data_IF_167669604703
#
_entry.id   IF_167669604703
#
_cell.length_a   1.000
_cell.length_b   1.000
_cell.length_c   1.000
_cell.angle_alpha   90.00
_cell.angle_beta   90.00
_cell.angle_gamma   90.00
#
_symmetry.space_group_name_H-M   'P 1'
#
loop_
_entity.id
_entity.type
_entity.pdbx_description
1 polymer ?
#
# COMPACT_ATOMS: atom_id res chain seq x y z
N UNK A 1 -9.92 28.06 5.92
CA UNK A 1 -9.06 27.76 6.92
C UNK A 1 -9.55 26.50 7.32
N UNK A 2 -8.24 25.48 6.73
CA UNK A 2 -8.41 24.24 6.92
C UNK A 2 -8.69 23.82 8.00
N UNK A 3 -9.25 23.00 8.96
CA UNK A 3 -9.58 22.27 10.08
C UNK A 3 -8.41 20.89 9.78
N UNK A 4 -6.94 20.75 10.33
CA UNK A 4 -6.40 19.55 10.37
C UNK A 4 -7.39 18.21 10.06
N UNK A 5 -7.53 17.37 9.58
CA UNK A 5 -7.87 16.40 8.93
C UNK A 5 -7.69 15.31 10.14
N UNK A 6 -9.00 14.61 10.79
CA UNK A 6 -8.75 13.79 12.14
C UNK A 6 -7.73 13.31 12.58
N UNK A 7 -7.20 12.62 11.35
CA UNK A 7 -6.05 11.75 11.80
C UNK A 7 -4.82 12.44 11.61
N UNK A 8 -4.50 13.75 11.70
CA UNK A 8 -3.38 14.50 11.44
C UNK A 8 -3.18 14.80 13.10
N UNK A 9 -4.56 15.42 13.88
CA UNK A 9 -4.64 16.26 14.94
C UNK A 9 -4.14 14.62 16.03
N UNK A 10 -4.55 13.71 15.64
CA UNK A 10 -4.26 12.07 16.61
C UNK A 10 -3.07 12.20 16.74
N UNK A 11 -2.05 12.25 15.50
CA UNK A 11 -0.74 11.70 15.51
C UNK A 11 0.17 12.57 15.82
N UNK A 12 0.17 14.18 15.51
CA UNK A 12 1.28 15.12 15.36
C UNK A 12 2.11 15.04 16.45
N UNK A 13 1.57 14.82 17.81
CA UNK A 13 2.64 14.72 19.07
C UNK A 13 3.28 13.25 19.04
N UNK A 14 2.99 12.42 18.62
CA UNK A 14 4.13 11.07 18.14
C UNK A 14 5.16 10.69 16.91
N UNK A 15 4.52 11.51 15.80
CA UNK A 15 5.21 11.39 14.67
C UNK A 15 5.12 12.88 13.71
N UNK A 16 5.87 13.10 12.75
CA UNK A 16 5.55 13.98 11.51
C UNK A 16 4.61 13.52 10.63
N UNK A 17 3.88 14.34 10.10
CA UNK A 17 3.45 14.24 8.90
C UNK A 17 3.23 15.17 8.02
N UNK A 18 3.90 15.03 6.62
CA UNK A 18 3.57 15.82 5.59
C UNK A 18 2.35 16.22 4.94
N UNK A 19 1.62 16.65 4.89
CA UNK A 19 0.08 17.59 3.98
C UNK A 19 0.59 17.60 2.81
N UNK A 20 -0.26 17.66 1.24
CA UNK A 20 -0.65 17.51 0.64
C UNK A 20 -1.70 18.11 -0.07
N UNK A 21 -2.03 19.36 -0.35
CA UNK A 21 -3.44 19.95 -0.48
C UNK A 21 -4.01 20.18 -2.01
N UNK A 22 -5.12 19.84 -2.29
CA UNK A 22 -5.39 20.30 -3.96
C UNK A 22 -7.04 19.95 -3.72
N UNK A 23 -7.73 21.39 -2.99
CA UNK A 23 -9.12 20.96 -2.85
C UNK A 23 -9.88 20.71 -4.03
N UNK A 24 -10.35 19.72 -3.66
CA UNK A 24 -11.20 19.32 -1.98
C UNK A 24 -10.29 18.15 -1.24
N UNK A 25 -9.53 17.98 -2.21
CA UNK A 25 -8.79 16.72 -1.93
C UNK A 25 -7.59 17.06 -0.75
N UNK A 26 -7.05 16.16 -0.12
CA UNK A 26 -5.17 16.13 0.08
C UNK A 26 -5.21 14.92 0.86
N UNK A 27 -3.59 14.62 0.90
CA UNK A 27 -2.52 13.40 1.06
C UNK A 27 -2.36 13.80 2.78
N UNK A 28 -1.86 12.86 3.23
CA UNK A 28 -1.20 12.55 4.18
C UNK A 28 -0.36 11.51 4.81
N UNK A 29 0.83 12.06 4.62
CA UNK A 29 2.18 11.28 4.29
C UNK A 29 3.30 11.07 5.62
N UNK A 30 3.17 9.63 6.42
CA UNK A 30 3.86 10.24 7.44
C UNK A 30 5.72 8.62 6.97
N UNK A 31 6.38 9.47 7.51
CA UNK A 31 7.89 9.09 6.66
C UNK A 31 7.81 7.99 7.43
N UNK A 32 7.61 7.67 8.22
CA UNK A 32 8.22 6.85 9.13
C UNK A 32 7.38 5.80 8.80
N UNK A 33 8.01 4.40 7.58
CA UNK A 33 7.88 3.66 6.72
C UNK A 33 7.09 4.24 5.08
N UNK A 34 7.65 5.76 5.11
CA UNK A 34 7.59 6.00 3.93
C UNK A 34 5.83 5.64 3.35
N UNK A 35 4.77 5.97 3.99
CA UNK A 35 3.81 5.42 3.56
C UNK A 35 2.60 6.43 3.81
N UNK A 36 2.03 6.62 2.59
CA UNK A 36 0.83 7.71 2.12
C UNK A 36 -0.44 6.84 3.67
N UNK A 37 -0.69 7.81 4.79
CA UNK A 37 -1.42 7.15 5.49
C UNK A 37 -2.72 7.63 5.70
N UNK A 38 -3.18 8.60 4.92
CA UNK A 38 -4.86 9.17 4.57
C UNK A 38 -4.15 9.82 3.11
N UNK A 39 -5.95 9.27 2.73
CA UNK A 39 -6.35 10.61 1.27
C UNK A 39 -7.62 10.50 1.83
N UNK A 40 -7.65 12.03 1.94
CA UNK A 40 -9.13 12.86 2.72
C UNK A 40 -10.08 13.52 1.23
N UNK A 41 -11.31 13.70 0.79
CA UNK A 41 -11.89 14.25 0.25
C UNK A 41 -12.70 14.72 0.92
N UNK A 42 -12.21 15.31 1.50
CA UNK A 42 -13.64 16.39 2.03
C UNK A 42 -14.25 15.38 3.08
N UNK A 43 -14.86 14.23 2.93
CA UNK A 43 -15.37 13.20 3.70
C UNK A 43 -14.45 12.79 4.73
N UNK A 44 -13.55 12.40 4.79
CA UNK A 44 -12.65 11.55 6.05
C UNK A 44 -11.63 10.65 4.95
N UNK A 45 -10.97 9.44 5.73
CA UNK A 45 -9.81 9.45 4.93
C UNK A 45 -10.46 8.28 4.54
N UNK A 46 -10.00 7.93 3.32
CA UNK A 46 -10.44 6.61 2.43
C UNK A 46 -9.61 5.51 2.67
N UNK A 47 -8.26 5.11 3.42
CA UNK A 47 -7.49 4.44 3.77
C UNK A 47 -7.69 3.46 5.24
N UNK A 48 -7.80 2.88 5.70
CA UNK A 48 -7.62 1.93 6.59
C UNK A 48 -6.40 2.39 7.58
N UNK A 49 -6.53 2.68 8.65
CA UNK A 49 -5.61 3.55 9.40
C UNK A 49 -5.95 2.73 11.18
N UNK A 50 -5.06 2.03 11.70
CA UNK A 50 -5.23 1.35 12.56
C UNK A 50 -5.78 2.14 13.86
N UNK A 51 -6.63 1.60 14.28
CA UNK A 51 -7.52 2.67 15.05
C UNK A 51 -6.44 2.64 16.69
N UNK A 52 -5.54 1.60 17.02
CA UNK A 52 -4.69 2.06 18.13
C UNK A 52 -3.23 2.82 17.67
N UNK A 53 -3.75 3.86 16.63
CA UNK A 53 -2.11 4.37 16.35
C UNK A 53 -1.24 4.95 16.74
N UNK A 54 -1.68 5.68 18.40
CA UNK A 54 -0.96 6.29 18.81
C UNK A 54 -0.19 5.01 19.59
N UNK A 55 -0.64 4.02 19.80
CA UNK A 55 0.45 2.98 20.87
C UNK A 55 1.05 2.59 19.81
N UNK A 56 0.50 2.11 18.27
CA UNK A 56 1.48 1.62 17.98
C UNK A 56 2.33 2.84 17.51
N UNK A 57 2.61 3.99 17.16
CA UNK A 57 3.90 4.78 17.22
C UNK A 57 4.89 4.57 18.26
N UNK A 58 4.33 4.59 19.60
CA UNK A 58 4.85 4.37 20.59
C UNK A 58 5.66 3.54 21.11
N UNK A 59 5.54 2.24 20.47
CA UNK A 59 6.05 0.96 20.25
C UNK A 59 6.79 0.83 19.63
N UNK A 60 6.83 1.61 18.24
CA UNK A 60 7.60 1.48 17.07
C UNK A 60 7.09 0.02 16.71
N UNK A 61 6.00 -0.16 16.56
CA UNK A 61 5.18 -1.39 15.34
C UNK A 61 4.67 -0.80 14.19
N UNK A 62 5.46 -1.97 13.20
CA UNK A 62 4.85 -1.37 12.15
C UNK A 62 3.49 -1.15 11.39
N UNK A 63 2.18 -1.88 12.03
CA UNK A 63 0.76 -1.60 11.31
C UNK A 63 0.27 -0.42 11.42
N UNK A 64 0.86 0.40 10.65
CA UNK A 64 -0.30 1.80 11.19
C UNK A 64 -1.25 2.07 10.00
N UNK A 65 -1.41 1.26 9.27
CA UNK A 65 -2.49 1.59 7.96
C UNK A 65 -1.85 1.68 7.24
N UNK A 66 -2.46 2.38 5.69
CA UNK A 66 -2.69 2.85 4.37
C UNK A 66 -1.93 2.52 3.42
N UNK A 67 -1.04 3.09 2.52
CA UNK A 67 -0.59 2.55 1.46
C UNK A 67 1.32 1.93 2.02
N UNK A 68 1.58 0.93 1.86
CA UNK A 68 3.25 0.45 2.72
C UNK A 68 3.42 -0.30 1.14
N UNK A 69 5.02 -0.57 1.72
CA UNK A 69 5.89 -1.02 0.68
C UNK A 69 5.66 -2.28 1.27
N UNK A 70 5.85 -3.49 0.17
CA UNK A 70 6.49 -4.60 0.27
C UNK A 70 7.76 -5.51 -0.46
N UNK A 71 8.06 -6.16 -0.07
CA UNK A 71 9.45 -7.26 -0.87
C UNK A 71 8.75 -8.48 -0.95
N UNK A 72 8.47 -8.93 -2.12
CA UNK A 72 8.25 -10.58 -2.51
C UNK A 72 9.58 -11.16 -2.81
N UNK A 73 9.99 -12.83 -3.11
CA UNK A 73 8.50 -13.74 -2.08
C UNK A 73 8.24 -13.41 -1.05
N UNK A 74 7.20 -13.22 -0.37
CA UNK A 74 6.93 -13.15 0.56
C UNK A 74 7.58 -14.26 2.44
N UNK A 75 7.49 -15.28 1.24
CA UNK A 75 7.98 -16.43 1.80
C UNK A 75 9.15 -16.76 2.68
N UNK A 76 10.19 -15.70 1.44
CA UNK A 76 11.74 -15.41 2.27
C UNK A 76 11.77 -14.47 3.02
N UNK A 77 11.30 -13.68 2.86
CA UNK A 77 11.90 -11.93 3.70
C UNK A 77 10.55 -11.88 5.17
N UNK A 78 9.61 -12.34 5.11
CA UNK A 78 8.66 -12.21 6.04
C UNK A 78 8.27 -13.51 7.19
N UNK A 79 9.52 -14.69 7.14
CA UNK A 79 9.06 -15.53 7.88
C UNK A 79 10.28 -16.08 8.12
N UNK A 80 10.41 -16.49 9.75
CA UNK A 80 11.37 -17.11 9.80
C UNK A 80 11.70 -18.87 9.80
N UNK A 81 10.34 -19.42 9.53
CA UNK A 81 10.90 -20.68 9.34
C UNK A 81 9.73 -20.64 7.71
N UNK A 82 10.39 -20.30 7.13
CA UNK A 82 9.89 -19.77 5.58
C UNK A 82 9.24 -21.19 5.16
N UNK A 83 9.99 -23.05 4.92
CA UNK A 83 9.40 -23.79 4.64
C UNK A 83 7.93 -24.38 5.32
N UNK A 84 7.46 -23.41 6.10
CA UNK A 84 6.36 -24.08 6.69
C UNK A 84 5.25 -22.52 6.87
N UNK A 85 5.97 -21.52 6.31
CA UNK A 85 5.11 -20.51 6.82
C UNK A 85 4.87 -19.87 8.33
N UNK A 86 6.14 -20.48 8.98
CA UNK A 86 5.96 -20.70 10.03
C UNK A 86 6.92 -19.04 11.16
N UNK A 87 6.05 -18.56 12.14
CA UNK A 87 6.59 -17.16 12.91
C UNK A 87 7.14 -15.81 12.00
N UNK A 88 5.45 -15.50 11.00
CA UNK A 88 5.58 -14.26 10.49
C UNK A 88 6.07 -13.36 11.29
N UNK A 89 7.05 -12.35 10.53
CA UNK A 89 7.13 -11.22 10.51
C UNK A 89 7.28 -10.10 10.07
N UNK A 90 7.04 -8.81 10.18
CA UNK A 90 7.46 -7.54 9.31
C UNK A 90 8.78 -7.27 9.57
N UNK A 91 9.69 -7.34 8.50
CA UNK A 91 11.29 -6.79 8.50
C UNK A 91 11.14 -5.35 9.38
N UNK A 92 11.60 -4.84 9.76
CA UNK A 92 11.63 -3.61 10.26
C UNK A 92 12.88 -2.72 9.29
N UNK A 93 13.73 -3.07 8.29
CA UNK A 93 14.17 -2.49 7.53
C UNK A 93 13.49 -2.45 6.27
N UNK A 94 12.20 -2.88 6.28
CA UNK A 94 11.38 -2.79 4.78
C UNK A 94 10.30 -1.81 5.56
N UNK A 95 9.62 -1.98 6.89
CA UNK A 95 9.08 -1.22 7.40
C UNK A 95 8.74 -1.59 8.84
N UNK A 96 8.56 -0.56 9.41
CA UNK A 96 8.39 1.13 9.09
C UNK A 96 9.71 1.75 9.08
N UNK A 97 10.73 1.04 8.17
CA UNK A 97 12.08 1.82 7.72
C UNK A 97 11.87 3.27 7.48
N UNK A 98 13.09 4.08 8.19
CA UNK A 98 12.99 5.74 8.25
C UNK A 98 13.38 6.29 7.53
N UNK A 99 12.22 6.83 6.65
CA UNK A 99 12.42 7.64 5.36
C UNK A 99 12.55 9.12 5.99
N UNK A 100 13.46 9.67 5.27
CA UNK A 100 14.02 11.54 5.39
C UNK A 100 12.99 11.72 4.68
N UNK A 101 12.68 12.84 4.20
CA UNK A 101 12.20 14.20 3.21
C UNK A 101 13.27 14.28 2.04
N UNK A 102 13.35 14.12 0.80
CA UNK A 102 14.53 14.30 0.36
C UNK A 102 13.97 15.80 -0.56
N UNK A 103 12.96 15.52 -0.79
CA UNK A 103 12.01 16.85 -1.29
C UNK A 103 10.79 17.17 -1.13
N UNK A 104 9.94 18.43 -0.76
CA UNK A 104 8.75 18.86 -0.86
C UNK A 104 8.22 19.74 -1.63
N UNK A 105 7.40 19.72 -2.73
CA UNK A 105 6.99 20.75 -3.33
C UNK A 105 5.15 20.93 -2.96
N UNK A 106 4.57 21.51 -3.49
CA UNK A 106 3.69 22.09 -3.75
C UNK A 106 2.29 20.73 -3.72
N UNK A 107 3.02 19.88 -4.61
CA UNK A 107 1.54 18.69 -5.05
C UNK A 107 2.33 17.41 -5.02
N UNK A 108 3.90 17.41 -4.87
CA UNK A 108 4.42 15.91 -4.46
C UNK A 108 5.58 16.21 -3.45
N UNK A 109 6.03 15.21 -2.82
CA UNK A 109 6.84 14.76 -2.38
C UNK A 109 7.70 13.65 -2.02
N UNK A 110 9.08 13.54 -2.05
CA UNK A 110 10.23 13.09 -2.53
C UNK A 110 10.52 12.24 -0.67
N UNK A 111 10.60 10.92 -0.84
CA UNK A 111 11.29 10.04 0.49
C UNK A 111 12.12 9.45 0.14
N UNK A 112 13.35 9.44 0.98
CA UNK A 112 14.64 8.06 0.84
C UNK A 112 14.86 7.32 2.23
N UNK A 113 15.14 6.35 1.92
CA UNK A 113 15.78 5.13 3.23
C UNK A 113 16.50 4.53 2.37
N UNK A 114 17.86 3.72 3.38
CA UNK A 114 18.52 2.41 3.15
C UNK A 114 17.43 1.58 3.95
N UNK A 115 17.80 0.43 2.54
CA UNK A 115 16.45 -0.93 3.29
C UNK A 115 17.56 -2.11 3.37
N UNK A 116 16.94 -2.79 4.47
CA UNK A 116 18.00 -3.75 4.68
C UNK A 116 16.85 -5.33 4.95
N UNK A 117 16.51 -6.66 4.14
CA UNK A 117 15.97 -7.62 4.98
C UNK A 117 16.60 -8.73 4.56
N UNK A 118 16.76 -9.83 5.38
CA UNK A 118 17.72 -11.21 5.47
C UNK A 118 16.40 -12.12 4.66
N UNK A 119 16.88 -13.14 3.50
CA UNK A 119 16.17 -13.38 2.93
C UNK A 119 16.33 -15.13 3.93
N UNK A 120 15.52 -15.38 4.20
CA UNK A 120 15.47 -16.64 4.87
C UNK A 120 15.77 -18.07 4.32
N UNK A 121 15.16 -18.17 3.03
CA UNK A 121 15.78 -19.91 2.09
C UNK A 121 17.34 -19.12 1.88
N UNK A 122 17.74 -17.99 1.16
CA UNK A 122 18.97 -17.98 0.42
C UNK A 122 20.39 -17.46 1.85
N UNK A 123 19.69 -17.16 2.72
CA UNK A 123 20.35 -16.39 3.93
C UNK A 123 21.37 -15.33 3.65
N UNK A 124 21.17 -14.54 2.06
CA UNK A 124 21.62 -13.40 1.71
C UNK A 124 20.52 -12.22 2.68
N UNK A 125 21.35 -11.27 2.37
CA UNK A 125 20.91 -10.28 2.94
C UNK A 125 20.64 -9.07 1.67
N UNK A 126 19.14 -8.90 1.62
CA UNK A 126 19.06 -7.71 0.39
C UNK A 126 18.91 -6.28 1.62
N UNK A 127 20.26 -5.54 0.78
CA UNK A 127 20.27 -4.38 1.00
C UNK A 127 20.51 -3.33 0.23
N UNK A 128 19.79 -2.09 0.04
CA UNK A 128 19.75 -1.38 -0.82
C UNK A 128 18.97 0.23 -0.06
N UNK A 129 18.27 1.13 -0.70
CA UNK A 129 18.06 2.26 -1.01
C UNK A 129 16.47 2.15 -1.75
N UNK A 130 15.74 2.72 -0.87
CA UNK A 130 14.12 2.84 -1.66
C UNK A 130 14.35 4.56 -2.04
N UNK A 131 13.49 5.23 -2.92
CA UNK A 131 13.24 6.11 -2.98
C UNK A 131 11.52 6.19 -3.33
N UNK A 132 10.91 6.88 -2.90
CA UNK A 132 9.34 7.21 -2.69
C UNK A 132 9.07 8.36 -3.24
N UNK A 133 8.39 8.79 -4.48
CA UNK A 133 7.67 9.91 -4.80
C UNK A 133 6.16 9.42 -4.47
N UNK A 134 5.29 10.32 -4.07
CA UNK A 134 3.57 11.05 -3.68
C UNK A 134 3.41 11.93 -4.70
N UNK A 135 2.36 12.25 -5.32
CA UNK A 135 1.85 13.14 -6.08
C UNK A 135 0.54 12.90 -6.15
N UNK A 136 -0.52 14.11 -5.80
CA UNK A 136 -1.27 14.82 -5.71
C UNK A 136 -1.49 14.84 -6.98
N UNK A 137 -1.85 14.72 -8.05
CA UNK A 137 -2.15 14.94 -9.54
C UNK A 137 -3.09 15.80 -10.13
N UNK A 138 -4.36 15.74 -9.69
CA UNK A 138 -5.55 16.19 -9.57
C UNK A 138 -6.22 15.86 -8.15
N UNK A 139 -7.38 16.85 -7.82
CA UNK A 139 -8.76 16.50 -7.11
C UNK A 139 -9.86 17.15 -8.34
N UNK A 140 -11.11 16.49 -8.16
CA UNK A 140 -11.74 16.66 -9.03
C UNK A 140 -13.63 16.88 -8.08
N UNK A 141 -14.02 17.84 -8.87
CA UNK A 141 -15.71 17.62 -8.13
C UNK A 141 -16.51 18.22 -8.79
N UNK A 142 -17.29 17.10 -9.11
CA UNK A 142 -18.27 17.06 -10.27
C UNK A 142 -19.99 16.05 -9.51
N UNK A 143 -20.82 16.62 -10.24
CA UNK A 143 -22.25 16.09 -9.99
C UNK A 143 -22.46 16.15 -8.92
N UNK A 144 -21.60 16.22 -7.53
CA UNK A 144 -21.54 15.95 -5.87
C UNK A 144 -20.70 14.35 -5.58
N UNK A 145 -20.36 14.07 -6.92
CA UNK A 145 -18.84 13.05 -7.08
C UNK A 145 -17.32 14.13 -7.04
N UNK A 146 -16.78 13.48 -5.84
CA UNK A 146 -15.35 13.47 -5.62
C UNK A 146 -14.45 12.67 -5.31
N UNK A 147 -13.59 13.06 -6.51
CA UNK A 147 -12.09 12.22 -6.75
C UNK A 147 -10.83 12.64 -6.91
N UNK A 148 -9.89 12.16 -6.76
CA UNK A 148 -8.28 12.26 -6.13
C UNK A 148 -7.65 11.27 -7.37
N UNK A 149 -6.42 11.57 -8.12
CA UNK A 149 -5.49 10.87 -8.82
C UNK A 149 -4.38 10.76 -8.28
N UNK A 150 -4.09 9.96 -7.33
CA UNK A 150 -2.51 9.86 -6.91
C UNK A 150 -1.49 9.40 -7.70
N UNK A 151 -0.29 9.87 -8.12
CA UNK A 151 0.75 8.62 -8.52
C UNK A 151 1.79 8.42 -7.09
N UNK A 152 1.96 7.08 -7.43
CA UNK A 152 2.94 6.49 -6.30
C UNK A 152 4.02 6.04 -7.38
N UNK A 153 5.00 6.22 -7.17
CA UNK A 153 6.25 6.00 -7.94
C UNK A 153 7.53 5.80 -6.66
N UNK A 154 7.60 4.18 -6.94
CA UNK A 154 8.50 3.43 -6.36
C UNK A 154 9.57 3.09 -6.36
N UNK A 155 11.25 3.68 -6.46
CA UNK A 155 12.21 3.32 -6.66
C UNK A 155 13.07 2.36 -6.36
N UNK A 156 13.71 1.14 -6.20
CA UNK A 156 14.69 0.22 -5.36
C UNK A 156 15.42 -0.34 -6.11
N UNK A 157 16.98 0.37 -5.47
CA UNK A 157 18.42 0.28 -5.84
C UNK A 157 18.79 -0.84 -4.86
N UNK A 158 19.17 -2.10 -5.02
CA UNK A 158 19.41 -2.61 -4.54
C UNK A 158 21.31 -3.34 -4.74
N UNK A 159 22.05 -3.92 -3.83
CA UNK A 159 23.51 -4.15 -3.97
C UNK A 159 23.64 -5.39 -3.91
N UNK A 160 24.47 -6.32 -4.61
CA UNK A 160 25.14 -7.60 -4.27
C UNK A 160 24.24 -8.09 -3.81
N UNK A 161 22.93 -8.52 -4.54
CA UNK A 161 21.99 -9.61 -4.06
C UNK A 161 21.59 -10.38 -5.30
N UNK A 162 21.45 -11.58 -5.13
CA UNK A 162 21.28 -12.51 -6.49
C UNK A 162 19.87 -13.55 -6.29
N UNK A 163 19.02 -13.26 -5.41
CA UNK A 163 18.04 -13.87 -5.86
C UNK A 163 16.77 -13.47 -6.35
N UNK A 164 16.06 -13.22 -7.49
CA UNK A 164 14.44 -13.08 -7.34
C UNK A 164 13.99 -12.08 -6.43
N UNK A 165 13.35 -11.29 -6.23
CA UNK A 165 12.66 -10.21 -6.06
C UNK A 165 11.78 -9.39 -6.42
N UNK A 166 10.46 -8.94 -5.95
CA UNK A 166 9.86 -8.05 -6.56
C UNK A 166 9.37 -6.60 -5.79
N UNK A 167 9.47 -5.41 -6.00
CA UNK A 167 9.41 -4.68 -4.76
C UNK A 167 7.33 -4.46 -5.36
N UNK A 168 6.97 -4.61 -3.91
CA UNK A 168 5.28 -4.01 -3.81
C UNK A 168 4.51 -3.05 -3.81
N UNK A 169 3.80 -2.55 -3.41
CA UNK A 169 2.93 -1.38 -3.11
C UNK A 169 1.35 -2.11 -2.63
N UNK A 170 1.21 -1.95 -0.97
CA UNK A 170 0.35 -2.64 -0.39
C UNK A 170 -0.54 -1.77 -0.05
N UNK A 171 -2.08 -1.48 -0.50
CA UNK A 171 -3.14 -0.60 -0.27
C UNK A 171 -4.14 -0.82 1.12
N UNK A 172 -4.06 -0.47 2.24
CA UNK A 172 -5.42 -1.09 3.02
C UNK A 172 -6.63 -0.62 3.20
N UNK A 173 -7.37 -0.75 2.72
CA UNK A 173 -8.97 -0.04 2.61
C UNK A 173 -9.75 -0.28 3.82
N UNK A 174 -10.67 0.36 4.62
CA UNK A 174 -11.67 0.04 5.35
C UNK A 174 -12.23 -0.84 4.50
N UNK A 175 -13.25 -1.85 5.52
CA UNK A 175 -14.33 -2.41 5.29
C UNK A 175 -15.19 -1.41 5.50
N UNK A 176 -16.34 -0.95 4.39
CA UNK A 176 -16.74 0.23 4.48
C UNK A 176 -18.35 0.25 5.73
N UNK A 177 -19.13 1.19 5.81
CA UNK A 177 -19.39 1.69 6.86
C UNK A 177 -20.51 0.60 7.41
N UNK A 178 -20.84 -0.53 6.46
CA UNK A 178 -21.45 -1.35 6.53
C UNK A 178 -20.72 -2.59 6.97
N UNK A 179 -19.76 -2.43 7.36
CA UNK A 179 -18.78 -3.80 7.02
C UNK A 179 -18.71 -4.52 6.10
N UNK A 180 -18.81 -4.27 4.90
CA UNK A 180 -18.37 -4.71 3.62
C UNK A 180 -18.24 -3.60 2.51
N UNK A 181 -17.18 -4.31 1.86
CA UNK A 181 -16.57 -3.67 0.59
C UNK A 181 -16.78 -4.49 -0.30
N UNK A 182 -16.93 -3.08 -1.59
CA UNK A 182 -16.12 -4.31 -3.02
C UNK A 182 -14.93 -3.63 -3.60
N UNK A 183 -14.09 -4.05 -3.94
CA UNK A 183 -12.75 -3.85 -5.09
C UNK A 183 -13.49 -4.57 -6.38
N UNK A 184 -13.53 -3.78 -7.24
CA UNK A 184 -13.85 -3.54 -8.60
C UNK A 184 -12.97 -3.66 -9.45
N UNK A 185 -12.42 -4.06 -10.30
CA UNK A 185 -11.13 -4.25 -10.98
C UNK A 185 -11.63 -4.26 -12.45
N UNK A 186 -11.40 -3.24 -12.92
CA UNK A 186 -11.67 -3.44 -14.74
C UNK A 186 -10.91 -4.61 -15.36
N UNK A 187 -11.56 -5.62 -16.02
CA UNK A 187 -10.66 -6.22 -17.34
C UNK A 187 -11.48 -6.47 -18.61
N UNK A 188 -10.74 -7.23 -19.30
CA UNK A 188 -11.13 -7.96 -20.08
C UNK A 188 -12.58 -8.49 -20.77
N UNK A 189 -13.24 -9.02 -21.55
CA UNK A 189 -13.96 -10.17 -21.61
C UNK A 189 -13.28 -11.41 -21.44
N UNK A 190 -14.36 -12.55 -20.57
CA UNK A 190 -13.52 -13.48 -20.39
C UNK A 190 -12.46 -13.44 -19.58
N UNK A 191 -12.29 -12.85 -18.62
CA UNK A 191 -11.44 -12.74 -17.59
C UNK A 191 -11.20 -14.05 -16.79
N UNK A 192 -9.49 -14.22 -16.62
CA UNK A 192 -9.47 -15.65 -15.18
C UNK A 192 -9.16 -15.05 -14.26
N UNK A 193 -9.57 -15.27 -13.34
CA UNK A 193 -8.72 -14.84 -12.04
C UNK A 193 -8.07 -15.96 -11.40
N UNK A 194 -6.75 -15.38 -10.81
CA UNK A 194 -6.02 -16.48 -10.05
C UNK A 194 -6.93 -16.63 -8.54
N UNK A 195 -7.01 -18.13 -8.20
CA UNK A 195 -7.19 -17.81 -6.71
C UNK A 195 -5.77 -18.91 -6.22
N UNK A 196 -5.21 -18.40 -4.84
CA UNK A 196 -3.68 -18.39 -4.30
C UNK A 196 -4.02 -19.89 -3.63
N UNK A 197 -4.94 -19.54 -2.48
CA UNK A 197 -5.03 -20.80 -1.94
C UNK A 197 -6.07 -21.39 -1.81
N UNK A 198 -7.41 -21.17 -1.64
CA UNK A 198 -8.33 -21.89 -1.86
C UNK A 198 -8.98 -21.35 -3.20
N UNK A 199 -10.27 -22.23 -3.46
CA UNK A 199 -11.37 -21.69 -4.29
C UNK A 199 -12.39 -20.50 -3.76
N UNK A 200 -12.06 -19.10 -4.26
CA UNK A 200 -12.96 -17.74 -3.39
C UNK A 200 -14.31 -18.40 -3.83
N UNK A 201 -15.17 -18.25 -2.73
CA UNK A 201 -16.64 -18.61 -2.73
C UNK A 201 -17.51 -17.62 -3.63
N UNK A 202 -18.31 -17.78 -4.74
CA UNK A 202 -19.12 -16.93 -5.52
C UNK A 202 -19.94 -15.57 -4.90
N UNK A 203 -20.19 -15.90 -3.60
CA UNK A 203 -20.65 -14.98 -2.69
C UNK A 203 -19.43 -14.09 -3.13
N UNK A 204 -17.74 -14.14 -2.25
CA UNK A 204 -16.82 -13.37 -2.62
C UNK A 204 -16.47 -12.84 -4.45
N UNK A 205 -16.47 -13.47 -4.53
CA UNK A 205 -15.90 -13.44 -6.29
C UNK A 205 -16.89 -13.35 -6.72
N UNK A 206 -17.26 -12.53 -8.71
CA UNK A 206 -18.44 -12.24 -9.39
C UNK A 206 -17.43 -11.72 -10.39
N UNK A 207 -17.37 -12.46 -11.63
CA UNK A 207 -16.78 -11.82 -12.51
C UNK A 207 -18.05 -11.83 -13.75
N UNK A 208 -17.91 -10.55 -14.52
CA UNK A 208 -18.57 -9.81 -15.42
C UNK A 208 -17.98 -9.86 -17.00
N UNK A 209 -19.01 -9.24 -17.89
CA UNK A 209 -18.09 -8.73 -18.52
C UNK A 209 -17.88 -7.18 -18.61
N UNK A 210 -16.17 -6.98 -18.59
CA UNK A 210 -15.50 -5.66 -18.10
C UNK A 210 -14.91 -5.14 -17.11
N UNK A 211 -15.71 -6.36 -16.04
CA UNK A 211 -14.92 -6.10 -14.04
C UNK A 211 -14.90 -7.42 -13.44
N UNK A 212 -13.95 -7.21 -12.73
CA UNK A 212 -14.31 -8.24 -11.27
C UNK A 212 -14.38 -7.73 -10.12
N UNK A 213 -15.71 -8.13 -9.44
CA UNK A 213 -16.18 -7.54 -8.39
C UNK A 213 -15.58 -8.48 -7.33
N UNK A 214 -14.98 -8.16 -6.07
CA UNK A 214 -14.33 -9.04 -4.94
C UNK A 214 -14.82 -8.40 -3.84
N UNK A 215 -15.40 -9.07 -3.00
CA UNK A 215 -16.40 -8.79 -1.63
C UNK A 215 -15.20 -8.80 -0.49
N UNK A 216 -14.77 -7.55 0.15
CA UNK A 216 -14.09 -6.85 1.18
C UNK A 216 -14.50 -6.91 2.56
N UNK A 217 -14.44 -7.79 3.65
CA UNK A 217 -15.45 -8.13 4.67
C UNK A 217 -15.05 -8.67 6.07
N UNK A 218 -13.50 -8.83 5.79
CA UNK A 218 -12.85 -9.12 6.94
C UNK A 218 -13.00 -9.70 7.84
N UNK A 219 -13.86 -10.99 7.36
CA UNK A 219 -14.63 -12.35 7.62
C UNK A 219 -13.19 -13.48 7.13
N UNK A 220 -12.76 -13.57 6.46
CA UNK A 220 -11.65 -14.29 5.91
C UNK A 220 -10.69 -14.14 5.33
N UNK A 221 -9.66 -14.74 5.39
CA UNK A 221 -8.54 -14.87 4.45
C UNK A 221 -8.68 -15.22 3.30
N UNK A 222 -8.64 -14.26 1.89
CA UNK A 222 -8.82 -14.73 0.68
C UNK A 222 -7.80 -14.06 -0.12
N UNK A 223 -7.31 -14.58 -0.97
CA UNK A 223 -6.45 -13.55 -2.00
C UNK A 223 -6.63 -14.05 -3.57
N UNK A 224 -6.62 -13.02 -4.45
CA UNK A 224 -7.06 -12.65 -5.47
C UNK A 224 -6.30 -12.97 -6.27
N UNK A 225 -5.77 -13.37 -7.73
CA UNK A 225 -4.98 -12.31 -8.62
C UNK A 225 -5.33 -12.09 -9.85
N UNK A 226 -5.66 -10.93 -10.59
CA UNK A 226 -5.68 -10.89 -11.80
C UNK A 226 -4.53 -11.05 -12.87
N UNK A 227 -4.74 -11.64 -13.69
CA UNK A 227 -3.66 -11.74 -15.06
C UNK A 227 -3.42 -10.41 -15.74
N UNK A 228 -2.07 -10.35 -15.67
CA UNK A 228 -1.67 -8.87 -17.13
C UNK A 228 -2.56 -9.11 -18.00
N UNK A 229 -2.46 -10.09 -18.51
CA UNK A 229 -3.69 -10.45 -19.97
C UNK A 229 -4.95 -10.04 -19.62
N UNK A 230 -5.39 -10.02 -18.60
CA UNK A 230 -7.02 -9.76 -18.56
C UNK A 230 -6.89 -8.30 -18.09
N UNK A 231 -6.10 -7.58 -17.92
CA UNK A 231 -6.17 -6.21 -17.90
C UNK A 231 -6.49 -5.21 -19.28
N UNK A 232 -7.13 -4.22 -19.15
CA UNK A 232 -7.84 -3.80 -20.36
C UNK A 232 -6.15 -2.39 -21.04
N UNK A 233 -5.91 -2.39 -20.36
CA UNK A 233 -4.59 -1.45 -20.57
C UNK A 233 -3.51 -2.27 -19.32
N UNK A 234 -2.57 -3.46 -20.08
CA UNK A 234 -1.51 -3.85 -19.29
C UNK A 234 -0.42 -3.10 -19.76
N UNK A 235 0.00 -2.20 -18.44
CA UNK A 235 0.97 -1.89 -18.45
C UNK A 235 1.94 -2.84 -18.22
N UNK A 236 3.37 -2.90 -18.97
CA UNK A 236 4.65 -3.79 -18.82
C UNK A 236 5.79 -2.95 -17.49
N UNK A 237 4.74 -4.23 -16.19
CA UNK A 237 6.35 -3.82 -15.85
C UNK A 237 7.77 -3.57 -15.92
N UNK A 238 8.21 -2.69 -15.99
CA UNK A 238 9.54 -2.00 -16.12
C UNK A 238 10.82 -2.31 -14.94
N UNK A 239 11.71 -3.46 -15.27
CA UNK A 239 12.55 -4.25 -14.32
C UNK A 239 14.00 -3.21 -15.32
N UNK A 240 14.58 -2.39 -14.93
CA UNK A 240 15.74 -1.79 -15.30
C UNK A 240 16.52 -2.16 -14.67
N UNK A 241 18.09 -2.75 -15.08
CA UNK A 241 18.81 -3.51 -14.58
C UNK A 241 20.04 -2.11 -14.22
#
# INVERSE_FOLDING_TARGET
>A
MDEPTTIKKQIEKNAEIISIHSHPASLHILPRGGRILGVDLGIGNLLWTNPKMVEVLEKGEWNTGGIRTWISPEQAFFYNEPQKFGGWRCPPGIDPANYRVVSKGKHAVELESAISAKDMISEETLNGKIRKRFELVEAHQEGGAISARIRILDFLTVKNYHNPFALWTLIQVPTGDEGKGKLIVPVVKNAQPIHYFNSIPESYLRVFEGHVEFTIDGERELKLGIRPEDLPNPQEARMEY
#
